data_IF_440118971777
#
_entry.id   IF_440118971777
#
_cell.length_a   1.000
_cell.length_b   1.000
_cell.length_c   1.000
_cell.angle_alpha   90.00
_cell.angle_beta   90.00
_cell.angle_gamma   90.00
#
_symmetry.space_group_name_H-M   'P 1'
#
loop_
_entity.id
_entity.type
_entity.pdbx_description
1 polymer ?
#
# COMPACT_ATOMS: atom_id res chain seq x y z
N UNK A 1 36.64 -11.59 -0.01
CA UNK A 1 37.10 -10.66 -1.29
C UNK A 1 36.28 -9.35 -1.16
N UNK A 2 34.57 -9.74 -1.38
CA UNK A 2 34.15 -8.54 -1.82
C UNK A 2 34.20 -7.00 -0.50
N UNK A 3 34.08 -7.67 0.42
CA UNK A 3 33.35 -6.54 1.70
C UNK A 3 35.17 -5.67 1.96
N UNK A 4 36.27 -6.48 2.00
CA UNK A 4 37.30 -5.91 1.67
C UNK A 4 37.66 -4.93 0.20
N UNK A 5 37.18 -5.04 -0.95
CA UNK A 5 37.46 -3.77 -1.73
C UNK A 5 36.04 -2.62 -1.28
N UNK A 6 34.81 -3.26 -1.15
CA UNK A 6 33.99 -2.00 -1.06
C UNK A 6 34.17 -1.66 0.69
N UNK A 7 35.19 -1.72 1.17
CA UNK A 7 35.47 -1.54 2.87
C UNK A 7 35.70 0.19 2.34
N UNK A 8 34.73 1.12 2.59
CA UNK A 8 35.68 2.59 2.86
C UNK A 8 36.43 2.61 4.07
N UNK A 9 37.52 2.35 3.89
CA UNK A 9 38.48 2.53 5.32
C UNK A 9 39.35 4.00 5.45
N UNK A 10 39.21 4.66 4.64
CA UNK A 10 39.23 6.20 4.85
C UNK A 10 38.19 6.73 5.38
N UNK A 11 36.66 6.72 5.64
CA UNK A 11 35.49 6.76 6.11
C UNK A 11 35.62 6.25 7.66
N UNK A 12 36.41 5.29 7.45
CA UNK A 12 36.25 4.32 8.75
C UNK A 12 37.30 4.63 10.02
N UNK A 13 38.50 5.03 9.17
CA UNK A 13 39.48 5.98 9.99
C UNK A 13 39.68 7.18 10.17
N UNK A 14 38.55 8.17 9.21
CA UNK A 14 38.24 9.67 9.55
C UNK A 14 36.93 9.55 11.00
N UNK A 15 35.99 8.54 10.82
CA UNK A 15 35.42 8.20 12.00
C UNK A 15 35.61 8.11 13.43
N UNK A 16 36.37 7.53 13.33
CA UNK A 16 36.87 6.73 14.85
C UNK A 16 38.37 7.20 15.17
N UNK A 17 38.37 8.58 15.96
CA UNK A 17 39.41 9.18 16.05
C UNK A 17 40.43 8.46 17.28
N UNK A 18 40.15 6.97 17.78
CA UNK A 18 41.04 6.09 18.50
C UNK A 18 42.05 5.34 17.36
N UNK A 19 41.61 5.04 16.26
CA UNK A 19 42.40 4.94 15.32
C UNK A 19 43.50 5.40 14.62
N UNK A 20 43.33 6.41 15.01
CA UNK A 20 44.61 7.47 14.52
C UNK A 20 45.64 7.51 15.41
N UNK A 21 45.31 7.03 16.96
CA UNK A 21 46.29 6.83 18.09
C UNK A 21 46.99 5.98 18.10
N UNK A 22 46.29 4.60 17.79
CA UNK A 22 47.06 3.27 17.60
C UNK A 22 47.47 3.49 16.18
N UNK A 23 47.83 3.88 15.71
CA UNK A 23 48.18 4.33 14.08
C UNK A 23 48.13 3.23 12.74
N UNK A 24 46.20 3.42 12.82
CA UNK A 24 45.49 2.33 11.98
C UNK A 24 45.90 3.58 10.94
N UNK A 25 46.87 3.45 9.82
CA UNK A 25 46.75 4.84 8.78
C UNK A 25 46.72 3.82 7.35
N UNK A 26 46.34 2.90 7.34
CA UNK A 26 46.01 2.42 5.90
C UNK A 26 45.59 1.08 5.54
N UNK A 27 44.47 1.34 4.70
CA UNK A 27 43.42 0.06 4.02
C UNK A 27 43.73 -0.91 4.74
N UNK A 28 44.75 -1.71 5.00
CA UNK A 28 44.93 -3.29 5.20
C UNK A 28 44.98 -3.32 6.59
N UNK A 29 45.65 -1.98 7.15
CA UNK A 29 45.76 -1.91 8.77
C UNK A 29 43.86 -1.56 9.53
N UNK A 30 43.32 -0.77 8.77
CA UNK A 30 42.01 -0.51 8.77
C UNK A 30 40.92 -1.94 8.76
N UNK A 31 41.67 -2.62 8.07
CA UNK A 31 40.44 -3.79 7.45
C UNK A 31 40.93 -4.92 8.46
N UNK A 32 42.12 -5.06 8.69
CA UNK A 32 42.53 -5.71 10.04
C UNK A 32 42.07 -5.50 11.32
N UNK A 33 42.02 -4.34 11.22
CA UNK A 33 41.23 -3.79 12.69
C UNK A 33 39.64 -4.00 12.95
N UNK A 34 39.09 -3.66 11.58
CA UNK A 34 38.06 -4.64 11.47
C UNK A 34 37.62 -5.60 12.07
N UNK A 35 37.67 -6.37 11.07
CA UNK A 35 37.42 -7.95 11.49
C UNK A 35 38.17 -8.60 12.86
N UNK A 36 39.17 -8.20 12.94
CA UNK A 36 39.78 -8.82 14.43
C UNK A 36 39.08 -7.85 15.98
N UNK A 37 38.28 -6.88 15.88
CA UNK A 37 37.76 -5.75 16.69
C UNK A 37 36.84 -5.38 16.44
N UNK A 38 36.62 -4.50 15.49
CA UNK A 38 36.07 -3.31 15.11
C UNK A 38 34.72 -4.41 14.90
N UNK A 39 34.61 -5.55 14.11
CA UNK A 39 33.02 -5.87 14.04
C UNK A 39 32.33 -6.26 15.43
N UNK A 40 33.54 -6.60 16.66
CA UNK A 40 32.67 -7.32 17.81
C UNK A 40 32.72 -6.02 18.63
N UNK A 41 33.19 -4.63 18.66
CA UNK A 41 32.76 -3.85 19.06
C UNK A 41 31.54 -3.01 18.52
N UNK A 42 31.09 -3.13 17.45
CA UNK A 42 29.53 -2.95 16.97
C UNK A 42 30.35 -2.21 16.55
N UNK A 43 31.16 -1.81 15.67
CA UNK A 43 31.58 -0.41 14.71
C UNK A 43 31.19 -0.54 13.37
N UNK A 44 31.00 0.50 12.97
CA UNK A 44 29.80 0.70 11.75
C UNK A 44 30.90 0.11 10.52
N UNK A 45 30.61 -0.94 9.57
CA UNK A 45 30.77 -0.96 8.41
C UNK A 45 30.47 0.30 7.44
N UNK A 46 31.46 0.80 6.77
CA UNK A 46 31.81 1.77 5.59
C UNK A 46 32.27 1.34 4.54
N UNK A 47 30.31 1.30 3.69
CA UNK A 47 30.55 0.74 2.14
C UNK A 47 30.48 1.51 1.26
N UNK A 48 31.55 1.18 0.20
CA UNK A 48 31.79 2.73 -0.52
C UNK A 48 30.85 2.38 -1.97
N UNK A 49 29.72 1.36 -1.81
CA UNK A 49 28.44 1.70 -2.75
C UNK A 49 27.63 2.38 -2.11
N UNK A 50 27.58 2.20 -1.12
CA UNK A 50 25.83 2.88 -0.07
C UNK A 50 26.48 3.99 0.03
N UNK A 51 27.98 4.33 0.52
CA UNK A 51 28.23 5.84 0.38
C UNK A 51 27.91 6.66 -0.58
N UNK A 52 28.63 6.01 -1.65
CA UNK A 52 28.39 6.57 -2.85
C UNK A 52 27.13 7.03 -3.41
N UNK A 53 25.87 6.78 -3.01
CA UNK A 53 24.65 6.48 -3.20
C UNK A 53 23.52 7.22 -2.03
N UNK A 54 24.39 7.56 -0.94
CA UNK A 54 23.78 8.29 0.22
C UNK A 54 24.34 9.74 0.59
N UNK A 55 23.46 10.80 0.13
CA UNK A 55 23.23 11.78 0.45
C UNK A 55 23.03 12.59 1.40
N UNK A 56 23.96 12.28 2.54
CA UNK A 56 23.23 13.34 3.94
C UNK A 56 22.93 14.51 3.95
N UNK A 57 23.09 15.31 3.23
CA UNK A 57 22.34 16.14 3.22
C UNK A 57 20.75 16.25 2.80
N UNK A 58 20.70 15.24 1.22
CA UNK A 58 19.05 15.51 1.53
C UNK A 58 18.19 14.45 2.30
N UNK A 59 18.78 13.15 3.12
CA UNK A 59 18.55 12.61 4.48
C UNK A 59 18.25 13.17 5.39
N UNK A 60 18.52 14.45 5.63
CA UNK A 60 18.34 15.02 6.68
C UNK A 60 17.31 16.19 5.84
N UNK A 61 16.96 16.68 4.85
CA UNK A 61 16.03 17.23 4.58
C UNK A 61 14.88 16.29 4.72
N UNK A 62 14.58 15.24 4.16
CA UNK A 62 13.90 14.85 4.15
C UNK A 62 13.30 14.43 5.32
N UNK A 63 14.00 14.50 6.07
CA UNK A 63 13.07 13.68 7.53
C UNK A 63 13.08 14.97 8.65
N UNK A 64 12.26 15.95 8.97
CA UNK A 64 12.44 17.01 9.49
C UNK A 64 12.62 16.52 11.64
N UNK A 65 11.85 15.53 11.70
CA UNK A 65 12.64 15.00 13.02
C UNK A 65 13.79 14.53 13.33
N UNK A 66 14.92 14.04 12.39
CA UNK A 66 16.04 13.97 12.68
C UNK A 66 16.75 15.20 13.32
N UNK A 67 15.75 16.36 12.91
CA UNK A 67 17.15 17.88 13.47
C UNK A 67 17.17 17.57 14.90
N UNK A 68 16.40 17.12 15.88
CA UNK A 68 16.62 17.00 16.67
C UNK A 68 18.24 15.90 17.40
N UNK A 69 18.38 15.38 16.28
CA UNK A 69 19.84 14.62 16.74
C UNK A 69 21.17 15.09 16.60
N UNK A 70 20.76 16.33 15.91
CA UNK A 70 22.09 17.25 15.54
C UNK A 70 22.91 16.71 14.70
N UNK A 71 22.59 16.00 13.53
CA UNK A 71 23.42 15.38 12.52
C UNK A 71 24.19 16.25 11.50
N UNK A 72 24.92 16.96 12.08
CA UNK A 72 25.89 18.05 11.27
C UNK A 72 27.31 17.50 10.65
N UNK A 73 27.16 16.52 10.31
CA UNK A 73 28.29 15.88 9.40
C UNK A 73 27.64 14.51 9.08
N UNK A 74 28.35 14.35 7.69
CA UNK A 74 28.39 12.78 6.52
C UNK A 74 28.41 11.63 8.20
N UNK A 75 29.51 12.03 8.56
CA UNK A 75 29.89 10.58 9.57
C UNK A 75 28.37 10.22 10.57
N UNK A 76 28.04 11.50 11.51
CA UNK A 76 27.02 11.23 11.93
C UNK A 76 25.63 10.89 11.12
N UNK A 77 25.65 11.39 10.20
CA UNK A 77 24.37 11.52 9.75
C UNK A 77 24.20 9.92 8.60
N UNK A 78 25.18 9.21 8.06
CA UNK A 78 25.30 8.22 7.91
C UNK A 78 25.52 6.93 8.95
N UNK A 79 25.60 7.25 10.01
CA UNK A 79 25.86 5.85 11.41
C UNK A 79 24.35 6.48 11.53
N UNK A 80 23.48 7.39 11.47
CA UNK A 80 22.34 7.11 12.33
C UNK A 80 20.99 6.53 10.97
N UNK A 81 21.95 6.64 9.91
CA UNK A 81 20.95 5.98 8.51
C UNK A 81 21.54 4.38 9.09
N UNK A 82 22.67 3.90 8.77
CA UNK A 82 22.74 2.82 8.67
C UNK A 82 22.55 2.10 10.09
N UNK A 83 21.95 2.90 11.36
CA UNK A 83 21.79 1.66 12.51
C UNK A 83 20.13 2.39 12.49
N UNK A 84 19.68 3.03 11.66
CA UNK A 84 18.52 3.38 12.45
C UNK A 84 17.50 3.61 11.00
N UNK A 85 17.82 4.46 10.85
CA UNK A 85 17.13 4.88 9.66
C UNK A 85 16.95 3.69 7.84
N UNK A 86 17.76 2.88 8.33
CA UNK A 86 17.46 1.80 6.91
C UNK A 86 16.31 0.86 7.54
N UNK A 87 16.03 0.90 8.87
CA UNK A 87 15.36 -0.45 9.56
C UNK A 87 13.91 0.61 9.88
N UNK A 88 14.19 1.81 9.72
CA UNK A 88 13.25 2.59 9.76
C UNK A 88 12.49 2.76 8.25
N UNK A 89 12.87 2.41 7.11
CA UNK A 89 12.79 2.41 5.76
C UNK A 89 13.09 3.89 5.03
N UNK A 90 13.72 4.50 5.66
CA UNK A 90 14.28 6.12 5.12
C UNK A 90 15.06 5.53 4.00
N UNK A 91 15.05 7.15 3.13
CA UNK A 91 15.58 7.00 2.18
C UNK A 91 16.49 8.48 2.00
N UNK A 92 17.68 8.26 1.22
CA UNK A 92 18.34 9.71 0.77
C UNK A 92 18.03 10.41 -0.52
N UNK A 93 17.07 9.45 -1.48
CA UNK A 93 16.75 10.07 -2.61
C UNK A 93 16.03 10.91 -2.20
N UNK A 94 16.10 11.85 -3.48
CA UNK A 94 15.03 13.51 -3.67
C UNK A 94 13.86 13.25 -4.58
N UNK A 95 14.28 12.30 -5.87
CA UNK A 95 13.09 11.53 -6.77
C UNK A 95 13.09 10.30 -6.95
N UNK A 96 12.26 10.10 -7.59
CA UNK A 96 11.45 8.43 -8.11
C UNK A 96 11.62 7.80 -6.90
N UNK A 97 10.56 8.12 -5.55
CA UNK A 97 10.59 7.68 -4.48
C UNK A 97 9.46 8.47 -3.82
N UNK A 98 8.49 7.65 -2.86
CA UNK A 98 7.53 7.51 -2.29
C UNK A 98 7.33 7.63 -0.57
N UNK A 99 9.10 7.13 -0.47
CA UNK A 99 9.33 6.86 1.14
C UNK A 99 9.54 7.88 1.85
N UNK A 100 9.31 9.38 1.08
CA UNK A 100 9.44 10.58 2.37
C UNK A 100 8.18 11.07 2.27
N UNK A 101 6.86 10.90 1.93
CA UNK A 101 5.66 11.21 2.26
C UNK A 101 5.22 10.38 3.34
N UNK A 102 4.55 10.96 4.05
CA UNK A 102 4.41 10.78 6.11
C UNK A 102 2.78 9.86 5.87
N UNK A 103 2.14 9.55 4.62
CA UNK A 103 0.98 9.19 4.91
C UNK A 103 0.76 7.08 5.37
N UNK A 104 -0.07 7.05 5.48
CA UNK A 104 -0.46 5.35 5.94
C UNK A 104 -1.14 5.26 4.63
N UNK A 105 -0.54 3.35 5.03
CA UNK A 105 -0.77 2.75 4.02
C UNK A 105 -1.93 2.79 2.71
N UNK A 106 -2.74 3.10 3.63
CA UNK A 106 -4.23 2.98 2.33
C UNK A 106 -4.25 4.71 1.30
N UNK A 107 -3.39 5.71 2.04
CA UNK A 107 -2.97 6.43 0.88
C UNK A 107 -2.13 6.58 0.11
N UNK A 108 -0.92 6.00 0.85
CA UNK A 108 0.45 5.12 0.00
C UNK A 108 -0.03 4.18 -1.23
N UNK A 109 -1.41 3.98 -1.26
CA UNK A 109 -1.32 3.00 -2.64
C UNK A 109 -2.22 3.74 -3.44
N UNK A 110 -2.88 4.69 -3.64
CA UNK A 110 -2.81 5.67 -4.86
C UNK A 110 -1.42 6.30 -5.25
N UNK A 111 -0.52 7.26 -4.27
CA UNK A 111 0.40 7.19 -4.72
C UNK A 111 1.36 6.47 -5.17
N UNK A 112 1.65 5.23 -5.15
CA UNK A 112 1.74 4.40 -5.26
C UNK A 112 1.62 3.55 -6.76
N UNK A 113 0.50 3.21 -6.53
CA UNK A 113 -0.37 3.11 -8.10
C UNK A 113 0.18 3.82 -9.18
N UNK A 114 -0.01 5.45 -8.63
CA UNK A 114 0.13 6.25 -9.85
C UNK A 114 1.69 6.60 -9.98
N UNK A 115 2.40 6.50 -9.44
CA UNK A 115 4.08 5.93 -9.45
C UNK A 115 4.48 4.76 -10.23
N UNK A 116 3.58 3.77 -10.26
CA UNK A 116 3.87 2.15 -11.18
C UNK A 116 4.00 2.65 -11.83
N UNK A 117 2.50 3.48 -12.77
CA UNK A 117 1.92 3.47 -13.99
C UNK A 117 3.14 4.26 -14.87
N UNK A 118 3.43 5.37 -13.66
CA UNK A 118 4.35 6.45 -14.83
C UNK A 118 5.43 5.58 -14.71
N UNK A 119 6.11 5.25 -13.47
CA UNK A 119 7.76 4.22 -13.63
C UNK A 119 7.34 2.94 -14.74
N UNK A 120 6.38 2.35 -14.88
CA UNK A 120 6.49 1.34 -15.87
C UNK A 120 6.31 1.80 -17.05
N UNK A 121 5.93 3.20 -17.54
CA UNK A 121 5.86 4.03 -18.71
C UNK A 121 7.08 4.47 -19.45
N UNK A 122 7.62 5.17 -17.87
CA UNK A 122 9.16 5.55 -18.64
C UNK A 122 10.29 5.01 -17.87
N UNK A 123 10.07 3.31 -17.39
CA UNK A 123 11.07 2.89 -16.77
C UNK A 123 12.01 3.05 -16.34
N UNK A 124 11.34 4.11 -14.98
CA UNK A 124 12.20 4.54 -13.73
C UNK A 124 12.25 3.42 -12.74
N UNK A 125 13.89 3.35 -11.92
CA UNK A 125 14.22 3.49 -11.16
C UNK A 125 13.56 3.79 -9.47
N UNK A 126 12.65 3.58 -9.30
CA UNK A 126 11.77 4.24 -8.02
C UNK A 126 11.73 2.89 -6.79
N UNK A 127 11.57 4.01 -5.87
CA UNK A 127 11.67 3.01 -4.70
C UNK A 127 10.33 3.44 -3.93
N UNK A 128 9.73 2.29 -3.50
CA UNK A 128 8.03 2.34 -2.89
C UNK A 128 8.06 2.51 -1.49
N UNK A 129 7.49 3.24 -0.79
CA UNK A 129 6.96 2.83 0.54
C UNK A 129 6.10 1.80 0.66
N UNK A 130 6.53 0.99 1.62
CA UNK A 130 5.60 -0.13 1.83
C UNK A 130 5.66 -1.45 1.11
N UNK A 131 6.40 -1.05 -0.05
CA UNK A 131 6.98 -2.43 -0.92
C UNK A 131 6.59 -3.65 -0.97
N UNK A 132 7.30 -3.53 0.35
CA UNK A 132 6.75 -5.24 0.91
C UNK A 132 5.65 -5.94 1.38
N UNK A 133 4.97 -4.88 1.73
CA UNK A 133 3.23 -4.62 2.29
C UNK A 133 2.75 -5.00 1.06
N UNK A 134 2.60 -4.45 -0.05
CA UNK A 134 1.52 -4.12 -0.90
C UNK A 134 2.08 -5.72 -1.95
N UNK A 135 3.42 -6.12 -1.74
CA UNK A 135 3.95 -7.37 -2.25
C UNK A 135 3.54 -8.22 -1.43
N UNK A 136 3.13 -8.78 -0.13
CA UNK A 136 2.35 -9.67 0.45
C UNK A 136 0.89 -9.73 -0.05
N UNK A 137 0.32 -8.50 -0.01
CA UNK A 137 -0.98 -8.56 -1.08
C UNK A 137 -1.03 -8.81 -2.31
N UNK A 138 -0.20 -9.39 -2.68
CA UNK A 138 0.06 -9.39 -4.78
C UNK A 138 0.04 -8.46 -5.06
N UNK A 139 0.74 -7.18 -4.78
CA UNK A 139 0.36 -6.25 -5.54
C UNK A 139 1.94 -6.01 -6.00
N UNK A 140 2.48 -6.05 -7.63
CA UNK A 140 4.12 -6.06 -7.53
C UNK A 140 3.84 -4.84 -8.34
N UNK A 141 4.50 -3.96 -7.93
CA UNK A 141 4.84 -2.31 -8.17
C UNK A 141 6.32 -2.33 -9.18
N UNK A 142 5.97 -2.17 -10.20
CA UNK A 142 7.17 -2.24 -11.35
C UNK A 142 8.29 -1.47 -10.65
N UNK A 143 9.69 -1.35 -11.12
CA UNK A 143 10.79 -0.96 -10.91
C UNK A 143 11.62 -1.85 -11.88
N UNK A 144 11.59 -0.23 -12.87
CA UNK A 144 12.57 0.08 -13.86
C UNK A 144 14.40 0.57 -13.69
N UNK A 145 15.15 0.82 -14.74
CA UNK A 145 16.67 1.08 -14.18
C UNK A 145 16.79 2.53 -15.26
N UNK A 146 15.99 2.98 -15.20
CA UNK A 146 16.16 4.09 -15.81
C UNK A 146 16.08 5.74 -14.82
N UNK A 147 16.95 6.18 -14.73
CA UNK A 147 16.75 7.57 -14.29
C UNK A 147 17.41 8.96 -15.50
N UNK A 148 16.75 9.94 -15.27
CA UNK A 148 17.01 11.48 -16.38
C UNK A 148 17.37 12.17 -15.56
N UNK A 149 17.81 13.29 -16.64
CA UNK A 149 18.99 14.26 -15.93
C UNK A 149 17.46 15.17 -15.34
N UNK A 150 16.72 15.29 -15.82
CA UNK A 150 15.24 16.14 -15.46
C UNK A 150 14.30 15.52 -14.80
N UNK A 151 14.00 16.70 -13.97
CA UNK A 151 12.68 16.23 -12.33
C UNK A 151 11.76 16.49 -13.02
N UNK A 152 10.43 16.37 -12.52
CA UNK A 152 9.11 16.90 -12.93
C UNK A 152 8.17 16.59 -11.51
N UNK A 153 8.13 18.01 -10.95
CA UNK A 153 7.23 17.55 -9.73
C UNK A 153 5.62 16.88 -10.21
N UNK A 154 5.34 16.13 -9.45
CA UNK A 154 4.57 15.53 -9.08
C UNK A 154 3.12 16.07 -8.19
N UNK A 155 2.28 16.04 -9.03
CA UNK A 155 1.16 17.18 -8.16
C UNK A 155 -0.51 16.16 -8.38
N UNK A 156 -1.65 16.62 -7.20
CA UNK A 156 -3.11 15.88 -7.82
C UNK A 156 -3.17 16.82 -8.60
N UNK A 157 -2.70 17.88 -9.17
CA UNK A 157 -3.71 18.22 -10.70
C UNK A 157 -3.04 18.04 -11.85
N UNK A 158 -1.51 17.30 -12.09
CA UNK A 158 -1.38 16.77 -12.92
C UNK A 158 -1.22 15.15 -13.50
N UNK A 159 -0.78 14.42 -12.33
CA UNK A 159 -0.78 13.13 -12.31
C UNK A 159 -1.10 12.09 -13.09
N UNK A 160 -2.62 12.30 -13.39
CA UNK A 160 -3.30 11.26 -13.88
C UNK A 160 -3.47 11.48 -15.63
N UNK A 161 -3.32 12.89 -16.02
CA UNK A 161 -2.97 13.55 -17.26
C UNK A 161 -1.68 12.93 -17.71
N UNK A 162 -0.56 12.78 -16.87
CA UNK A 162 0.73 12.46 -17.20
C UNK A 162 0.61 10.61 -16.68
N UNK A 163 -0.11 10.14 -16.61
CA UNK A 163 -0.61 8.62 -16.70
C UNK A 163 -0.82 7.83 -18.47
N UNK A 164 -1.86 9.39 -18.51
CA UNK A 164 -3.22 9.09 -19.69
C UNK A 164 -2.65 9.38 -20.92
N UNK A 165 -1.75 10.53 -20.80
CA UNK A 165 -1.42 11.17 -22.10
C UNK A 165 0.22 10.69 -22.37
N UNK A 166 0.57 11.23 -23.71
CA UNK A 166 2.30 10.75 -23.77
C UNK A 166 2.88 12.49 -23.11
N UNK A 167 4.22 11.88 -22.29
CA UNK A 167 4.20 12.75 -21.83
C UNK A 167 6.00 12.32 -21.84
N UNK A 168 7.33 13.53 -21.67
CA UNK A 168 8.61 13.24 -22.18
C UNK A 168 8.89 12.69 -20.72
N UNK A 169 9.85 12.20 -20.86
CA UNK A 169 10.46 11.12 -20.05
C UNK A 169 11.22 11.60 -18.30
N UNK A 170 11.31 11.85 -17.33
CA UNK A 170 11.52 12.42 -16.38
C UNK A 170 11.62 11.81 -15.26
N UNK A 171 12.32 12.34 -13.97
CA UNK A 171 12.22 11.41 -12.75
C UNK A 171 11.10 12.26 -12.03
N UNK A 172 10.67 11.50 -11.24
CA UNK A 172 9.40 12.26 -10.09
C UNK A 172 9.81 13.07 -9.07
N UNK A 173 9.43 14.06 -8.71
CA UNK A 173 9.91 14.76 -7.63
C UNK A 173 8.12 14.66 -7.29
N UNK A 174 7.66 14.02 -5.82
CA UNK A 174 6.23 14.12 -5.47
C UNK A 174 6.11 15.51 -4.33
N UNK A 175 5.31 16.20 -5.10
CA UNK A 175 4.59 17.34 -3.95
C UNK A 175 4.28 16.23 -2.47
N UNK A 176 4.55 17.67 -1.87
CA UNK A 176 5.07 17.19 -0.28
C UNK A 176 3.36 16.35 0.37
N UNK A 177 1.97 16.92 -0.60
CA UNK A 177 0.59 16.73 -0.50
C UNK A 177 0.30 16.51 -1.42
N UNK A 178 0.85 15.26 -1.96
CA UNK A 178 0.23 14.87 -2.92
C UNK A 178 -0.60 13.38 -2.05
N UNK A 179 -2.23 13.32 -3.00
CA UNK A 179 -2.47 12.16 -2.33
C UNK A 179 -3.20 11.05 -3.18
N UNK A 180 -3.01 11.65 -4.58
CA UNK A 180 -3.58 10.68 -5.89
C UNK A 180 -5.41 10.69 -5.59
N UNK A 181 -6.05 10.88 -4.64
CA UNK A 181 -7.38 10.46 -4.40
C UNK A 181 -7.74 11.59 -5.20
N UNK A 182 -8.41 10.84 -6.94
CA UNK A 182 -9.09 10.91 -7.91
C UNK A 182 -9.86 9.83 -8.48
N UNK A 183 -11.29 10.67 -8.88
CA UNK A 183 -12.53 9.39 -9.04
C UNK A 183 -12.05 9.05 -10.65
N UNK A 184 -11.21 9.74 -11.38
CA UNK A 184 -11.06 9.13 -12.45
C UNK A 184 -9.97 7.96 -12.58
N UNK A 185 -8.90 8.72 -11.28
CA UNK A 185 -7.63 7.26 -11.30
C UNK A 185 -8.84 6.37 -10.77
N UNK A 186 -9.85 6.46 -9.62
CA UNK A 186 -10.68 5.32 -9.26
C UNK A 186 -11.13 4.22 -9.97
N UNK A 187 -11.74 4.81 -10.90
CA UNK A 187 -12.27 4.17 -12.18
C UNK A 187 -11.02 3.64 -13.19
N UNK A 188 -10.11 3.99 -12.95
CA UNK A 188 -8.56 3.76 -13.58
C UNK A 188 -7.96 2.08 -13.23
N UNK A 189 -7.72 2.70 -12.03
CA UNK A 189 -7.36 1.60 -11.09
C UNK A 189 -8.23 0.23 -10.95
N UNK A 190 -9.84 0.48 -11.00
CA UNK A 190 -10.77 -0.45 -11.16
C UNK A 190 -10.63 -1.01 -12.26
N UNK A 191 -10.22 -0.50 -13.22
CA UNK A 191 -10.44 -1.61 -14.81
C UNK A 191 -8.72 -2.01 -14.90
N UNK A 192 -7.67 -1.36 -14.32
CA UNK A 192 -6.85 -2.55 -14.43
C UNK A 192 -6.44 -3.60 -13.43
N UNK A 193 -7.24 -3.59 -11.98
CA UNK A 193 -7.64 -4.62 -11.04
C UNK A 193 -8.51 -5.43 -11.70
N UNK A 194 -9.35 -5.09 -12.38
CA UNK A 194 -10.27 -6.18 -13.09
C UNK A 194 -9.43 -7.71 -13.97
N UNK A 195 -8.18 -6.74 -14.62
CA UNK A 195 -7.50 -7.56 -15.13
C UNK A 195 -7.35 -9.83 -14.72
N UNK A 196 -7.35 -10.30 -15.09
CA UNK A 196 -7.69 -11.82 -14.79
C UNK A 196 -5.94 -11.65 -13.70
N UNK A 197 -4.90 -11.97 -14.77
CA UNK A 197 -3.68 -12.19 -14.16
C UNK A 197 -3.30 -11.41 -12.80
N UNK A 198 -3.84 -10.01 -12.89
CA UNK A 198 -3.74 -9.19 -11.81
C UNK A 198 -4.27 -9.24 -10.35
N UNK A 199 -5.46 -10.03 -10.34
CA UNK A 199 -6.65 -10.05 -9.67
C UNK A 199 -6.16 -11.23 -9.01
N UNK A 200 -6.04 -12.46 -10.14
CA UNK A 200 -5.40 -13.85 -9.21
C UNK A 200 -4.69 -14.14 -8.63
N UNK A 201 -3.29 -12.75 -8.84
CA UNK A 201 -2.48 -12.66 -8.02
C UNK A 201 -2.50 -12.29 -6.71
N UNK A 202 -3.58 -11.04 -6.55
CA UNK A 202 -4.11 -10.95 -5.49
C UNK A 202 -4.69 -11.99 -4.28
N UNK A 203 -5.47 -12.75 -5.13
CA UNK A 203 -6.11 -13.97 -4.62
C UNK A 203 -5.49 -14.74 -3.80
N UNK A 204 -4.38 -15.39 -4.95
CA UNK A 204 -3.71 -16.55 -4.40
C UNK A 204 -2.37 -16.07 -3.61
N UNK A 205 -2.38 -14.93 -3.21
CA UNK A 205 -1.23 -14.07 -2.20
C UNK A 205 -2.17 -13.98 -0.92
N UNK A 206 -3.44 -14.04 -0.43
CA UNK A 206 -4.14 -13.98 0.69
C UNK A 206 -4.33 -15.37 1.06
N UNK A 207 -3.71 -15.31 2.18
CA UNK A 207 -3.59 -16.27 3.26
C UNK A 207 -4.92 -16.69 4.18
N UNK A 208 -5.78 -16.14 3.34
CA UNK A 208 -7.71 -16.72 3.76
C UNK A 208 -7.83 -16.83 2.44
N UNK A 209 -7.61 -16.95 1.58
CA UNK A 209 -7.84 -17.31 0.00
C UNK A 209 -9.14 -18.65 -0.02
N UNK A 210 -9.26 -19.39 0.72
CA UNK A 210 -10.33 -20.43 1.04
C UNK A 210 -11.53 -20.00 1.76
N UNK A 211 -12.10 -18.51 1.98
CA UNK A 211 -12.76 -18.04 2.53
C UNK A 211 -13.36 -17.71 1.28
N UNK A 212 -13.04 -16.99 0.45
CA UNK A 212 -13.29 -16.52 -0.71
C UNK A 212 -14.58 -17.21 -1.41
N UNK A 213 -15.72 -16.52 -1.43
CA UNK A 213 -17.43 -17.16 -1.75
C UNK A 213 -18.02 -18.22 -1.36
N UNK A 214 -17.52 -18.32 0.18
CA UNK A 214 -17.41 -19.29 0.86
C UNK A 214 -17.33 -19.12 1.89
N UNK A 215 -18.39 -17.91 2.54
CA UNK A 215 -18.83 -17.42 4.23
C UNK A 215 -20.36 -16.32 3.63
N UNK A 216 -21.05 -16.25 4.57
CA UNK A 216 -21.98 -15.10 4.89
C UNK A 216 -22.05 -14.25 5.54
N UNK A 217 -20.21 -13.88 6.07
CA UNK A 217 -19.85 -13.19 7.46
C UNK A 217 -20.11 -11.83 6.59
N UNK A 218 -19.82 -10.96 7.67
CA UNK A 218 -19.56 -8.94 8.12
C UNK A 218 -18.57 -9.03 7.84
N UNK A 219 -17.81 -8.14 7.77
CA UNK A 219 -16.43 -7.66 8.37
C UNK A 219 -16.86 -5.86 8.36
N UNK A 220 -16.59 -5.26 9.91
CA UNK A 220 -16.90 -4.34 10.00
C UNK A 220 -15.34 -3.14 10.03
N UNK A 221 -14.83 -1.97 10.00
CA UNK A 221 -14.18 -1.62 9.70
C UNK A 221 -14.37 -0.27 10.51
N UNK A 222 -13.54 0.09 11.49
CA UNK A 222 -14.11 1.70 12.34
C UNK A 222 -13.00 2.14 12.79
N UNK A 223 -12.48 3.00 11.68
CA UNK A 223 -11.47 3.99 11.75
C UNK A 223 -11.68 5.45 12.76
N UNK A 224 -11.41 5.67 13.70
CA UNK A 224 -11.68 6.87 14.86
C UNK A 224 -10.61 7.94 14.83
N UNK A 225 -9.16 7.59 15.07
CA UNK A 225 -7.87 8.28 15.51
C UNK A 225 -8.38 9.92 15.25
N UNK A 226 -8.17 10.40 14.32
CA UNK A 226 -8.38 12.03 13.71
C UNK A 226 -9.83 12.82 13.73
N UNK A 227 -10.81 11.28 13.23
CA UNK A 227 -11.92 11.81 13.05
C UNK A 227 -12.76 11.79 14.45
N UNK A 228 -12.11 12.02 15.40
CA UNK A 228 -12.75 12.08 16.87
C UNK A 228 -13.28 13.67 17.14
N UNK A 229 -12.06 14.73 16.38
CA UNK A 229 -12.42 15.97 16.79
C UNK A 229 -13.64 16.53 16.02
N UNK A 230 -14.61 15.51 15.41
CA UNK A 230 -15.25 16.14 14.61
C UNK A 230 -16.50 15.58 15.17
N UNK A 231 -16.92 16.61 16.52
CA UNK A 231 -18.29 16.03 17.85
C UNK A 231 -19.65 15.52 17.42
N UNK A 232 -20.14 15.60 16.24
CA UNK A 232 -21.26 15.28 15.78
C UNK A 232 -22.11 14.16 14.95
N UNK A 233 -21.28 13.11 14.96
CA UNK A 233 -21.33 11.98 13.90
C UNK A 233 -21.56 10.96 15.43
N UNK A 234 -23.48 10.62 14.83
CA UNK A 234 -23.67 9.24 15.42
C UNK A 234 -23.29 7.95 14.54
N UNK A 235 -22.00 7.25 14.52
CA UNK A 235 -21.51 6.43 14.68
C UNK A 235 -21.52 5.07 14.91
N UNK A 236 -22.16 4.91 16.11
CA UNK A 236 -22.95 3.72 16.41
C UNK A 236 -24.07 3.64 15.50
N UNK A 237 -24.90 4.55 15.08
CA UNK A 237 -26.11 4.03 14.40
C UNK A 237 -25.80 3.45 13.53
N UNK A 238 -24.73 4.24 12.26
CA UNK A 238 -24.27 3.68 10.90
C UNK A 238 -24.37 2.63 11.08
N UNK A 239 -23.30 2.36 11.77
CA UNK A 239 -22.65 0.39 11.82
C UNK A 239 -24.07 -0.24 12.47
N UNK A 240 -24.75 0.06 13.58
CA UNK A 240 -25.91 -0.63 14.05
C UNK A 240 -27.19 -0.87 12.58
N UNK A 241 -27.37 0.16 12.43
CA UNK A 241 -28.51 0.52 11.19
C UNK A 241 -28.08 0.10 10.09
N UNK A 242 -26.95 -0.03 9.60
CA UNK A 242 -26.50 -1.08 8.55
C UNK A 242 -26.58 -2.28 8.36
N UNK A 243 -25.98 -3.06 9.85
CA UNK A 243 -26.38 -4.38 10.34
C UNK A 243 -27.46 -4.67 10.13
N UNK A 244 -28.45 -3.90 10.56
CA UNK A 244 -30.31 -4.65 10.39
C UNK A 244 -30.22 -5.33 9.06
N UNK A 245 -29.60 -4.54 8.14
CA UNK A 245 -30.17 -5.12 6.29
C UNK A 245 -29.43 -6.12 5.94
N UNK A 246 -28.73 -6.27 6.58
CA UNK A 246 -27.67 -7.55 5.96
C UNK A 246 -27.97 -8.82 7.13
N UNK A 247 -28.50 -9.97 6.18
CA UNK A 247 -28.48 -10.93 6.72
C UNK A 247 -27.17 -11.90 6.76
N UNK A 248 -26.57 -12.48 7.76
CA UNK A 248 -25.41 -12.73 7.60
C UNK A 248 -25.00 -13.82 8.76
N UNK A 249 -23.62 -14.93 8.65
CA UNK A 249 -23.65 -15.64 9.65
C UNK A 249 -22.94 -15.38 10.99
N UNK A 250 -21.54 -14.70 11.00
CA UNK A 250 -20.20 -14.29 11.39
C UNK A 250 -20.62 -13.06 11.21
N UNK A 251 -20.44 -11.91 12.81
CA UNK A 251 -19.52 -10.69 12.39
C UNK A 251 -18.43 -10.44 12.93
N UNK A 252 -17.41 -9.77 12.09
CA UNK A 252 -16.05 -9.05 12.50
C UNK A 252 -15.90 -7.72 12.89
N UNK A 253 -14.82 -7.41 13.58
CA UNK A 253 -14.45 -6.06 13.45
C UNK A 253 -13.13 -5.76 14.04
N UNK A 254 -12.17 -4.48 12.68
CA UNK A 254 -11.33 -4.32 13.24
C UNK A 254 -11.42 -2.33 13.16
N UNK A 255 -10.51 -1.95 14.24
CA UNK A 255 -10.23 -0.94 14.54
C UNK A 255 -8.95 -0.12 14.67
N UNK A 256 -8.34 0.84 14.49
CA UNK A 256 -7.21 1.93 14.49
C UNK A 256 -7.27 1.99 16.60
N UNK A 257 -8.26 1.83 16.64
CA UNK A 257 -8.50 1.81 18.78
C UNK A 257 -10.03 0.94 18.96
N UNK A 258 -9.65 -0.13 18.91
CA UNK A 258 -10.59 -1.19 19.52
C UNK A 258 -11.03 -1.09 20.69
N UNK A 259 -10.45 -0.41 21.90
CA UNK A 259 -10.49 -0.62 22.61
C UNK A 259 -11.67 1.03 23.22
N UNK A 260 -11.88 1.54 22.24
CA UNK A 260 -13.11 2.96 22.34
C UNK A 260 -14.02 2.11 22.66
N UNK A 261 -15.07 3.06 23.06
CA UNK A 261 -16.46 2.78 23.56
C UNK A 261 -17.40 2.58 22.43
N UNK A 262 -17.42 3.21 21.07
CA UNK A 262 -18.19 2.29 20.18
C UNK A 262 -17.68 1.69 19.39
N UNK A 263 -16.62 1.20 19.68
CA UNK A 263 -16.11 -0.15 19.20
C UNK A 263 -16.42 -1.12 20.29
N UNK A 264 -16.39 -1.33 21.55
CA UNK A 264 -16.68 -1.97 22.77
C UNK A 264 -18.18 -2.53 22.92
N UNK A 265 -18.83 -0.94 22.13
CA UNK A 265 -20.25 -1.32 22.56
C UNK A 265 -20.68 -2.04 21.29
N UNK A 266 -19.70 -1.95 20.06
CA UNK A 266 -20.30 -2.92 19.19
C UNK A 266 -20.50 -4.45 18.86
N UNK A 267 -19.17 -4.60 19.65
CA UNK A 267 -18.64 -5.75 20.05
C UNK A 267 -19.64 -6.35 20.95
N UNK A 268 -19.99 -5.98 21.99
CA UNK A 268 -21.00 -6.20 22.89
C UNK A 268 -22.38 -6.60 22.56
N UNK A 269 -22.95 -5.86 21.93
CA UNK A 269 -24.22 -5.54 21.51
C UNK A 269 -24.57 -6.75 20.24
N UNK A 270 -23.48 -7.23 19.58
CA UNK A 270 -23.72 -8.09 18.26
C UNK A 270 -22.84 -9.20 18.48
N UNK A 271 -21.70 -9.82 19.81
CA UNK A 271 -21.20 -10.27 19.69
C UNK A 271 -20.55 -10.72 18.77
N UNK A 272 -19.67 -9.71 18.44
CA UNK A 272 -18.35 -9.56 17.06
C UNK A 272 -16.97 -10.18 17.56
N UNK A 273 -16.50 -11.29 16.48
CA UNK A 273 -15.24 -11.29 16.74
C UNK A 273 -14.14 -10.05 16.39
N UNK A 274 -12.82 -10.62 17.05
CA UNK A 274 -12.03 -9.30 16.81
C UNK A 274 -11.02 -9.53 15.72
N UNK A 275 -10.74 -8.77 14.42
CA UNK A 275 -9.87 -9.23 13.87
C UNK A 275 -9.15 -7.81 14.35
N UNK A 276 -7.85 -8.57 15.09
CA UNK A 276 -6.58 -7.82 15.64
C UNK A 276 -5.11 -8.55 15.21
N UNK A 277 -5.12 -7.79 13.57
CA UNK A 277 -4.13 -8.25 12.50
C UNK A 277 -3.32 -7.15 11.70
N UNK A 278 -2.28 -6.95 11.51
CA UNK A 278 -1.60 -6.28 10.87
C UNK A 278 -2.20 -5.64 9.54
N UNK A 279 -1.74 -4.25 9.01
CA UNK A 279 -3.05 -3.84 7.57
C UNK A 279 -2.74 -4.86 6.22
N UNK A 280 -2.13 -5.22 6.21
CA UNK A 280 -2.46 -6.66 4.86
C UNK A 280 -2.87 -7.40 5.31
N UNK A 281 -2.78 -8.39 6.73
CA UNK A 281 -3.75 -9.42 6.92
C UNK A 281 -4.87 -8.97 7.43
N UNK A 282 -5.58 -8.06 7.97
CA UNK A 282 -6.75 -7.31 7.98
C UNK A 282 -7.61 -7.16 6.37
N UNK A 283 -6.49 -6.30 5.51
CA UNK A 283 -7.01 -6.25 4.06
C UNK A 283 -7.74 -7.78 3.34
N UNK A 284 -6.46 -8.91 4.12
CA UNK A 284 -6.86 -9.89 3.39
C UNK A 284 -7.96 -10.71 4.22
N UNK A 285 -8.04 -10.44 5.30
CA UNK A 285 -9.27 -10.73 5.70
C UNK A 285 -10.36 -10.07 5.41
N UNK A 286 -10.73 -9.60 5.28
CA UNK A 286 -11.90 -8.51 5.34
C UNK A 286 -12.30 -9.15 3.93
N UNK A 287 -11.61 -8.43 2.60
CA UNK A 287 -11.75 -9.04 1.34
C UNK A 287 -12.49 -10.35 1.46
N UNK A 288 -12.31 -11.28 2.19
CA UNK A 288 -12.91 -12.58 1.93
C UNK A 288 -14.60 -12.83 2.16
N UNK A 289 -14.84 -11.08 3.34
CA UNK A 289 -16.39 -11.06 3.59
C UNK A 289 -16.89 -10.84 2.78
N UNK A 290 -18.27 -11.75 2.38
CA UNK A 290 -19.52 -11.33 1.67
C UNK A 290 -19.91 -10.21 1.88
N UNK A 291 -20.11 -9.45 2.86
CA UNK A 291 -20.41 -8.03 3.42
C UNK A 291 -19.56 -7.41 4.02
N UNK A 292 -19.12 -5.97 3.69
CA UNK A 292 -18.40 -5.34 4.32
C UNK A 292 -18.98 -4.00 4.52
N UNK A 293 -18.82 -3.11 6.12
CA UNK A 293 -18.96 -2.13 6.27
C UNK A 293 -18.24 -1.36 6.76
N UNK A 294 -17.44 0.26 6.17
CA UNK A 294 -16.34 0.19 5.86
C UNK A 294 -17.16 2.07 6.71
N UNK A 295 -15.52 2.38 7.34
CA UNK A 295 -15.41 4.18 7.44
C UNK A 295 -15.10 4.72 6.14
N UNK A 296 -14.84 6.10 6.35
CA UNK A 296 -14.67 7.06 5.37
C UNK A 296 -13.32 6.50 5.36
N UNK A 297 -12.49 7.14 4.32
CA UNK A 297 -10.97 7.29 4.56
C UNK A 297 -10.32 6.10 3.85
N UNK A 298 -9.02 6.18 3.03
CA UNK A 298 -8.03 5.50 1.91
C UNK A 298 -7.74 4.23 2.30
N UNK A 299 -7.60 3.82 3.90
CA UNK A 299 -7.54 2.39 4.01
C UNK A 299 -8.62 1.65 4.24
N UNK A 300 -9.93 2.53 4.22
CA UNK A 300 -11.30 1.37 4.54
C UNK A 300 -11.85 1.68 2.93
N UNK A 301 -11.33 2.46 2.11
CA UNK A 301 -11.68 2.27 0.70
C UNK A 301 -10.79 1.07 0.22
N UNK A 302 -9.71 0.87 0.45
CA UNK A 302 -8.70 -0.32 -0.21
C UNK A 302 -9.18 -1.46 0.60
N UNK A 303 -10.24 -1.33 1.47
CA UNK A 303 -10.45 -2.68 1.84
C UNK A 303 -11.74 -3.22 1.10
N UNK A 304 -12.29 -2.28 0.87
CA UNK A 304 -13.74 -2.24 0.08
C UNK A 304 -13.18 -2.77 -1.60
N UNK A 305 -12.16 -2.00 -1.91
CA UNK A 305 -11.77 -2.08 -3.36
C UNK A 305 -11.07 -3.41 -3.78
N UNK A 306 -10.33 -4.16 -2.51
CA UNK A 306 -9.93 -5.53 -2.64
C UNK A 306 -10.99 -6.67 -2.50
N UNK A 307 -12.28 -6.30 -2.19
CA UNK A 307 -13.73 -7.28 -1.90
C UNK A 307 -14.27 -7.73 -3.11
N UNK A 308 -13.22 -8.11 -3.98
CA UNK A 308 -13.82 -8.36 -5.21
C UNK A 308 -14.94 -9.05 -5.94
N UNK A 309 -14.87 -10.39 -4.72
CA UNK A 309 -16.22 -10.91 -4.27
C UNK A 309 -17.29 -10.37 -3.48
N UNK A 310 -17.16 -9.43 -2.58
CA UNK A 310 -18.34 -9.02 -1.85
C UNK A 310 -19.22 -7.93 -2.14
N UNK A 311 -20.59 -9.24 -2.24
CA UNK A 311 -21.48 -8.50 -2.37
C UNK A 311 -22.17 -7.27 -2.40
N UNK A 312 -21.93 -6.70 -1.13
CA UNK A 312 -22.31 -5.76 -0.43
C UNK A 312 -21.79 -5.09 -0.02
N UNK A 313 -21.06 -3.79 -0.28
CA UNK A 313 -19.81 -2.61 0.88
C UNK A 313 -20.74 -1.65 0.90
N UNK A 314 -20.75 -0.90 2.37
CA UNK A 314 -21.26 -0.27 2.72
C UNK A 314 -20.49 0.74 3.56
N UNK A 315 -20.48 2.26 3.27
CA UNK A 315 -19.51 3.51 3.84
C UNK A 315 -20.45 4.47 3.82
N UNK A 316 -20.00 5.13 5.08
CA UNK A 316 -20.72 6.57 5.56
C UNK A 316 -20.48 8.11 4.03
N UNK A 317 -21.44 8.28 3.93
CA UNK A 317 -21.80 9.15 2.73
C UNK A 317 -21.72 10.66 3.27
N UNK A 318 -20.84 11.39 3.43
CA UNK A 318 -20.88 13.23 3.74
C UNK A 318 -20.17 13.60 2.74
N UNK A 319 -21.04 15.02 2.62
CA UNK A 319 -20.76 16.03 1.58
C UNK A 319 -19.35 16.46 1.49
N UNK A 320 -18.62 16.76 2.65
CA UNK A 320 -17.76 17.09 2.93
C UNK A 320 -16.56 16.03 3.48
N UNK A 321 -15.67 15.67 2.69
CA UNK A 321 -14.95 14.01 3.22
C UNK A 321 -13.28 14.52 2.91
N UNK A 322 -12.53 14.66 4.11
CA UNK A 322 -11.35 14.69 4.20
C UNK A 322 -10.48 13.95 2.98
N UNK A 323 -10.80 12.72 2.82
CA UNK A 323 -10.35 11.96 1.60
C UNK A 323 -10.57 12.19 0.18
N UNK A 324 -11.23 13.53 0.23
CA UNK A 324 -12.01 13.70 -1.60
C UNK A 324 -12.87 12.45 -1.89
N UNK A 325 -12.83 12.47 -3.28
CA UNK A 325 -13.73 11.68 -4.21
C UNK A 325 -13.52 10.13 -4.59
N UNK A 326 -12.90 9.65 -3.68
CA UNK A 326 -12.49 8.32 -3.44
C UNK A 326 -13.93 7.32 -4.04
N UNK A 327 -14.92 7.40 -3.33
CA UNK A 327 -15.87 6.44 -2.98
C UNK A 327 -17.14 6.57 -4.12
N UNK A 328 -16.81 6.22 -5.57
CA UNK A 328 -17.28 6.56 -6.53
C UNK A 328 -17.70 5.65 -7.27
N UNK A 329 -17.92 4.56 -6.81
CA UNK A 329 -18.39 3.32 -7.30
C UNK A 329 -19.94 2.84 -7.09
N UNK A 330 -21.10 3.16 -7.83
CA UNK A 330 -22.19 2.94 -8.13
C UNK A 330 -22.76 1.85 -7.14
N UNK A 331 -22.52 0.65 -7.14
CA UNK A 331 -22.43 -0.25 -6.30
C UNK A 331 -21.87 -0.62 -4.74
N UNK A 332 -21.41 0.74 -4.68
CA UNK A 332 -21.18 0.76 -3.44
C UNK A 332 -22.13 1.47 -2.43
N UNK A 333 -22.73 0.92 -1.42
CA UNK A 333 -23.64 1.69 -0.66
C UNK A 333 -23.07 2.68 0.13
N UNK A 334 -23.51 3.66 -0.29
CA UNK A 334 -23.70 5.15 0.73
C UNK A 334 -24.60 5.01 1.69
N UNK A 335 -24.53 5.33 2.81
CA UNK A 335 -25.18 5.50 4.23
C UNK A 335 -25.05 6.71 5.04
N UNK A 336 -25.97 7.76 4.60
CA UNK A 336 -25.96 8.98 6.04
C UNK A 336 -26.05 8.69 7.22
N UNK A 337 -25.41 9.65 8.05
CA UNK A 337 -25.71 9.44 9.41
C UNK A 337 -27.06 9.87 9.58
N UNK A 338 -27.86 8.76 10.21
CA UNK A 338 -29.45 9.27 11.23
C UNK A 338 -28.83 10.37 12.09
N UNK A 339 -29.41 11.59 12.16
CA UNK A 339 -29.92 12.36 12.70
C UNK A 339 -29.08 13.45 12.63
N UNK A 340 -28.28 14.24 11.52
CA UNK A 340 -28.61 15.31 11.52
C UNK A 340 -29.29 15.65 10.68
N UNK A 341 -29.95 16.76 11.74
CA UNK A 341 -31.11 17.98 10.86
C UNK A 341 -31.57 17.68 9.75
N UNK A 342 -32.57 16.73 8.81
CA UNK A 342 -33.42 17.34 8.08
C UNK A 342 -32.60 17.83 6.53
N UNK A 343 -31.31 16.91 6.08
CA UNK A 343 -30.49 17.46 4.94
C UNK A 343 -31.23 16.52 3.99
N UNK A 344 -32.13 17.08 3.00
CA UNK A 344 -32.74 16.64 1.70
C UNK A 344 -32.05 15.64 1.20
N UNK A 345 -32.47 14.34 0.56
CA UNK A 345 -31.90 13.38 -0.34
C UNK A 345 -31.51 14.46 -2.12
N UNK A 346 -30.44 14.80 -2.10
CA UNK A 346 -30.36 14.19 -3.75
C UNK A 346 -29.41 12.87 -3.70
N UNK A 347 -29.88 12.45 -4.50
CA UNK A 347 -29.44 11.50 -5.56
C UNK A 347 -28.23 12.16 -5.84
N UNK A 348 -26.97 11.67 -5.65
CA UNK A 348 -26.41 12.32 -6.95
C UNK A 348 -26.94 10.79 -8.08
N UNK A 349 -27.16 11.41 -9.31
CA UNK A 349 -27.57 10.65 -10.28
C UNK A 349 -25.99 10.19 -10.88
N UNK A 350 -25.69 9.26 -10.36
CA UNK A 350 -24.78 8.69 -11.23
C UNK A 350 -25.38 8.05 -12.49
N UNK A 351 -24.89 8.67 -13.40
CA UNK A 351 -25.41 8.36 -14.98
C UNK A 351 -25.72 6.88 -15.08
N UNK A 352 -27.20 7.33 -16.05
CA UNK A 352 -27.71 5.67 -16.11
C UNK A 352 -26.98 4.32 -16.34
N UNK A 353 -27.55 3.18 -16.18
CA UNK A 353 -26.77 2.00 -15.47
C UNK A 353 -26.48 1.69 -17.14
N UNK A 354 -25.21 1.58 -17.09
CA UNK A 354 -24.55 0.44 -17.98
C UNK A 354 -24.63 -0.80 -17.42
N UNK A 355 -25.60 -2.03 -17.88
CA UNK A 355 -25.44 -3.25 -17.46
C UNK A 355 -24.42 -4.03 -16.96
N UNK A 356 -22.97 -3.67 -17.10
CA UNK A 356 -21.59 -4.40 -17.06
C UNK A 356 -21.40 -4.96 -15.95
N UNK A 357 -22.08 -5.59 -15.09
CA UNK A 357 -21.54 -5.80 -14.08
C UNK A 357 -22.46 -7.79 -13.43
N UNK A 358 -22.49 -8.84 -14.38
CA UNK A 358 -22.60 -9.90 -13.81
C UNK A 358 -21.19 -10.42 -14.48
N UNK A 359 -19.96 -11.25 -13.58
CA UNK A 359 -19.78 -12.43 -13.41
C UNK A 359 -19.53 -13.15 -12.40
N UNK A 360 -21.01 -13.16 -11.95
CA UNK A 360 -20.82 -14.88 -10.98
C UNK A 360 -20.87 -15.50 -11.64
N UNK A 361 -20.06 -17.11 -11.59
CA UNK A 361 -19.93 -18.64 -12.28
C UNK A 361 -21.15 -18.90 -12.23
N UNK A 362 -22.45 -18.58 -11.93
CA UNK A 362 -24.11 -18.58 -11.36
C UNK A 362 -25.03 -18.21 -12.65
N UNK A 363 -24.93 -17.73 -13.41
CA UNK A 363 -26.21 -17.63 -14.48
C UNK A 363 -25.64 -17.94 -15.85
N UNK A 364 -26.32 -19.12 -16.20
CA UNK A 364 -26.66 -19.20 -17.16
C UNK A 364 -25.99 -19.07 -18.49
N UNK A 365 -25.25 -20.97 -18.87
CA UNK A 365 -25.49 -21.22 -19.87
C UNK A 365 -25.13 -22.84 -19.83
N UNK A 366 -26.18 -23.49 -20.48
CA UNK A 366 -26.19 -25.20 -20.38
C UNK A 366 -25.12 -25.47 -21.31
N UNK A 367 -24.22 -25.90 -21.02
CA UNK A 367 -23.74 -26.95 -21.58
C UNK A 367 -23.87 -28.57 -21.47
N UNK A 368 -25.04 -28.86 -21.72
CA UNK A 368 -25.54 -30.35 -21.80
C UNK A 368 -24.35 -30.74 -22.92
N UNK A 369 -23.35 -31.53 -23.08
CA UNK A 369 -22.61 -32.22 -24.05
C UNK A 369 -23.30 -32.93 -24.83
N UNK A 370 -23.48 -31.89 -26.26
CA UNK A 370 -23.76 -33.23 -27.30
C UNK A 370 -22.77 -33.86 -27.45
N UNK A 371 -23.18 -35.35 -27.50
CA UNK A 371 -22.57 -36.77 -27.93
C UNK A 371 -22.09 -36.72 -29.24
N UNK A 372 -21.98 -35.29 -29.84
CA UNK A 372 -21.74 -35.33 -31.21
C UNK A 372 -19.89 -34.92 -31.18
N UNK A 373 -19.29 -34.61 -30.44
CA UNK A 373 -18.15 -33.79 -30.99
C UNK A 373 -16.82 -34.16 -30.25
N UNK A 374 -17.24 -35.42 -30.24
CA UNK A 374 -15.69 -36.38 -29.70
C UNK A 374 -14.78 -37.05 -31.23
N UNK A 375 -13.99 -35.92 -31.48
CA UNK A 375 -13.14 -36.15 -32.57
C UNK A 375 -11.91 -36.75 -32.29
N UNK A 376 -12.02 -37.99 -32.43
CA UNK A 376 -10.72 -38.96 -31.96
C UNK A 376 -9.58 -38.71 -33.14
N UNK A 377 -8.71 -38.13 -32.17
CA UNK A 377 -7.04 -37.94 -33.31
C UNK A 377 -6.53 -38.33 -31.88
N UNK A 378 -6.23 -40.20 -32.12
CA UNK A 378 -5.36 -40.11 -31.26
C UNK A 378 -3.87 -40.19 -32.24
N UNK A 379 -3.25 -39.56 -31.48
CA UNK A 379 -1.42 -39.84 -32.00
C UNK A 379 -0.78 -40.39 -30.88
N UNK A 380 -0.10 -41.31 -31.21
CA UNK A 380 0.86 -42.03 -30.68
C UNK A 380 2.83 -41.24 -30.18
N UNK A 381 2.80 -41.31 -29.01
CA UNK A 381 3.95 -41.04 -28.80
C UNK A 381 5.34 -42.39 -28.73
N UNK A 382 6.07 -42.17 -30.05
CA UNK A 382 7.03 -43.03 -30.24
C UNK A 382 8.10 -42.17 -29.18
N UNK A 383 9.07 -43.51 -28.72
CA UNK A 383 10.03 -43.21 -27.86
C UNK A 383 11.50 -44.22 -28.82
N UNK A 384 12.11 -43.50 -29.20
CA UNK A 384 13.29 -44.78 -30.32
C UNK A 384 14.52 -44.46 -28.86
N UNK A 385 14.66 -45.43 -28.71
CA UNK A 385 16.41 -45.81 -27.65
C UNK A 385 17.01 -46.07 -29.16
N UNK A 386 18.46 -45.11 -28.94
CA UNK A 386 19.90 -45.78 -29.24
C UNK A 386 20.46 -44.66 -29.18
#
# INVERSE_FOLDING_TARGET
MSEYVNFDWISYYNFYGDLRQIGINTKVKAWNHWITAGKKEGRIFFDLKEIKNFDWKIYINNYPDLYKYKLDSFGKAYEHWVTQGKIQERTSLYYNTSKINYYGFGSSFFINMACHFLSSKYNLNFEYKYYHLFKKLGIILFIGNQKYNDNLLLTDDNFYELITEPSEAKNLVLNYDLTCHNKNFCFYLKKYFKIEQIRNKIIQSNIFNIRYNNNDDVFIHVRLGDVRLLRKHNLFDYYSETLKKISYENIYISSDEIDNNICQQLIHKYNMTIINKDEVETIMFASTCKYLILSGGSFSWLIGFMGFFSKEIYYPCNKNTWYGDIFVFNKWNGVGFFNTFKYYMKKSIADDPTDEWYDSPFDYNNYTVNSSDVVKTKKPLVVKSS
#
